data_IF_022354750955
#
_entry.id   IF_022354750955
#
_cell.length_a   1.000
_cell.length_b   1.000
_cell.length_c   1.000
_cell.angle_alpha   90.00
_cell.angle_beta   90.00
_cell.angle_gamma   90.00
#
_symmetry.space_group_name_H-M   'P 1'
#
loop_
_entity.id
_entity.type
_entity.pdbx_description
1 polymer ?
#
# COMPACT_ATOMS: atom_id res chain seq x y z
N UNK A 1 3.35 5.00 -5.84
CA UNK A 1 4.36 3.99 -6.09
C UNK A 1 3.82 2.30 -5.58
N UNK A 2 2.87 2.16 -4.66
CA UNK A 2 2.17 1.13 -3.87
C UNK A 2 0.91 0.18 -5.30
N UNK A 3 0.05 1.75 -5.73
CA UNK A 3 -0.55 1.40 -7.03
C UNK A 3 -0.31 0.67 -7.79
N UNK A 4 1.48 1.27 -8.48
CA UNK A 4 1.92 0.29 -9.66
C UNK A 4 2.15 -0.92 -9.06
N UNK A 5 3.15 -0.75 -8.14
CA UNK A 5 3.77 -2.15 -7.53
C UNK A 5 2.60 -3.17 -7.61
N UNK A 6 1.22 -2.79 -6.87
CA UNK A 6 0.56 -3.86 -7.00
C UNK A 6 -0.45 -3.74 -8.21
N UNK A 7 -0.23 -3.11 -9.12
CA UNK A 7 -0.88 -3.16 -10.62
C UNK A 7 -0.43 -4.22 -11.38
N UNK A 8 1.58 -4.37 -11.42
CA UNK A 8 1.54 -5.02 -12.20
C UNK A 8 2.16 -6.74 -12.16
N UNK A 9 1.16 -6.89 -11.20
CA UNK A 9 0.40 -8.37 -10.62
C UNK A 9 1.77 -9.22 -10.38
N UNK A 10 2.50 -8.81 -9.65
CA UNK A 10 3.70 -9.93 -8.66
C UNK A 10 2.66 -10.94 -8.73
N UNK A 11 2.99 -12.01 -8.00
CA UNK A 11 2.17 -13.27 -7.41
C UNK A 11 2.68 -12.75 -5.98
N UNK A 12 1.59 -13.46 -5.14
CA UNK A 12 1.58 -13.23 -3.62
C UNK A 12 2.39 -11.56 -3.44
N UNK A 13 1.64 -11.12 -4.26
CA UNK A 13 1.95 -9.35 -3.46
C UNK A 13 0.76 -8.88 -3.62
N UNK A 14 -0.43 -8.71 -2.97
CA UNK A 14 -1.51 -7.89 -2.55
C UNK A 14 -0.99 -6.43 -2.43
N UNK A 15 -2.59 -5.90 -2.37
CA UNK A 15 -2.10 -4.57 -1.83
C UNK A 15 -1.61 -3.96 -0.49
N UNK A 16 -1.67 -4.91 0.57
CA UNK A 16 -1.13 -4.49 2.03
C UNK A 16 0.38 -4.92 1.46
N UNK A 17 0.69 -5.72 0.71
CA UNK A 17 2.17 -5.99 0.38
C UNK A 17 2.54 -4.98 -0.31
N UNK A 18 2.33 -4.27 -1.56
CA UNK A 18 2.17 -3.69 -2.10
C UNK A 18 2.35 -2.27 -1.52
N UNK A 19 2.06 -2.10 -0.62
CA UNK A 19 2.14 -0.52 0.38
C UNK A 19 3.62 -0.89 1.44
N UNK A 20 3.62 -1.63 2.07
CA UNK A 20 4.46 -2.08 2.55
C UNK A 20 6.10 -1.76 2.23
N UNK A 21 5.84 -2.70 0.51
CA UNK A 21 6.92 -2.75 -0.82
C UNK A 21 7.46 -1.20 -0.54
N UNK A 22 6.19 -0.20 -1.70
CA UNK A 22 5.71 0.73 -1.95
C UNK A 22 6.44 1.73 -0.82
N UNK A 23 6.63 1.76 0.80
CA UNK A 23 6.62 2.85 1.65
C UNK A 23 8.42 2.51 1.82
N UNK A 24 9.01 1.08 1.49
CA UNK A 24 10.45 0.83 1.78
C UNK A 24 11.13 1.70 0.95
N UNK A 25 10.82 1.30 -0.72
CA UNK A 25 11.10 2.01 -1.53
C UNK A 25 11.44 3.89 -1.78
N UNK A 26 10.21 4.14 -1.14
CA UNK A 26 9.54 5.64 -1.44
C UNK A 26 9.54 6.37 -2.95
N UNK A 27 10.15 6.14 -3.31
CA UNK A 27 10.40 6.70 -4.85
C UNK A 27 10.11 5.52 -5.84
N UNK A 28 10.07 5.40 -6.99
CA UNK A 28 9.70 5.02 -7.97
C UNK A 28 11.39 4.51 -8.86
N UNK A 29 12.44 5.69 -8.77
CA UNK A 29 13.49 5.56 -8.81
C UNK A 29 14.63 4.45 -8.48
N UNK A 30 13.64 4.34 -6.84
CA UNK A 30 14.78 2.90 -5.92
C UNK A 30 14.35 1.74 -6.44
N UNK A 31 12.83 1.67 -6.38
CA UNK A 31 12.39 0.42 -6.81
C UNK A 31 12.65 -0.54 -8.01
N UNK A 32 13.10 0.80 -9.17
CA UNK A 32 13.94 0.08 -10.45
C UNK A 32 15.17 -0.56 -10.06
N UNK A 33 15.30 -0.39 -8.96
CA UNK A 33 16.75 -1.23 -8.60
C UNK A 33 16.77 -2.72 -8.48
N UNK A 34 15.91 -3.14 -8.73
CA UNK A 34 15.16 -4.29 -8.44
C UNK A 34 15.85 -4.82 -9.92
N UNK A 35 15.92 -4.23 -10.79
CA UNK A 35 16.26 -4.84 -12.04
C UNK A 35 17.55 -5.07 -11.94
N UNK A 36 18.60 -4.33 -11.11
CA UNK A 36 19.85 -5.18 -11.05
C UNK A 36 20.11 -6.02 -10.40
N UNK A 37 20.56 -6.93 -11.35
CA UNK A 37 20.78 -8.41 -10.21
C UNK A 37 22.02 -8.22 -9.62
N UNK A 38 22.91 -7.43 -9.54
CA UNK A 38 23.70 -7.47 -8.47
C UNK A 38 23.08 -6.66 -6.85
N UNK A 39 21.99 -5.60 -7.42
CA UNK A 39 21.72 -5.13 -6.05
C UNK A 39 20.69 -5.42 -5.47
N UNK A 40 19.77 -6.28 -6.56
CA UNK A 40 18.49 -7.34 -6.49
C UNK A 40 18.78 -8.52 -4.95
N UNK A 41 19.77 -9.13 -4.86
CA UNK A 41 19.96 -9.77 -3.75
C UNK A 41 19.81 -8.90 -2.30
N UNK A 42 20.82 -8.11 -2.44
CA UNK A 42 20.64 -7.10 -1.32
C UNK A 42 19.33 -6.43 -0.71
N UNK A 43 18.47 -6.10 -1.79
CA UNK A 43 17.26 -5.39 -1.74
C UNK A 43 16.46 -6.71 -0.98
N UNK A 44 16.40 -7.90 -1.44
CA UNK A 44 15.46 -8.50 -1.24
C UNK A 44 15.90 -8.76 0.41
N UNK A 45 16.96 -9.13 0.55
CA UNK A 45 17.63 -9.17 1.48
C UNK A 45 16.55 -8.30 3.00
N UNK A 46 17.19 -6.87 2.95
CA UNK A 46 16.18 -6.31 3.38
C UNK A 46 14.88 -6.34 3.39
N UNK A 47 14.12 -6.56 1.96
CA UNK A 47 12.75 -6.65 2.46
C UNK A 47 12.29 -7.35 3.05
N UNK A 48 13.08 -9.10 3.59
CA UNK A 48 12.38 -9.73 4.67
C UNK A 48 12.47 -8.96 5.91
N UNK A 49 13.16 -8.47 6.50
CA UNK A 49 13.11 -8.16 7.68
C UNK A 49 11.70 -7.37 7.90
N UNK A 50 10.98 -7.03 7.08
CA UNK A 50 9.68 -5.92 7.09
C UNK A 50 8.91 -7.38 7.38
N UNK A 51 8.18 -6.84 8.50
CA UNK A 51 6.75 -7.13 9.21
C UNK A 51 5.97 -7.03 7.85
N UNK A 52 5.01 -8.28 7.64
CA UNK A 52 4.19 -8.76 6.42
C UNK A 52 5.00 -9.01 5.31
N UNK A 53 6.41 -9.34 5.15
CA UNK A 53 6.94 -9.87 3.89
C UNK A 53 7.47 -11.06 4.27
N UNK A 54 7.36 -12.02 3.73
CA UNK A 54 8.14 -13.15 3.89
C UNK A 54 8.78 -13.92 2.30
N UNK A 55 9.39 -15.02 2.96
CA UNK A 55 10.04 -16.18 1.58
C UNK A 55 8.79 -15.50 0.43
N UNK A 56 7.77 -16.59 0.98
CA UNK A 56 6.84 -16.36 -0.13
C UNK A 56 7.07 -14.97 -0.94
N UNK A 57 6.92 -14.02 -0.62
CA UNK A 57 6.66 -13.05 -1.35
C UNK A 57 8.38 -12.70 -2.19
N UNK A 58 9.38 -12.67 -1.02
CA UNK A 58 10.36 -12.27 -1.88
C UNK A 58 11.21 -13.09 -3.34
N UNK A 59 10.61 -14.85 -2.89
CA UNK A 59 10.42 -15.61 -4.15
C UNK A 59 9.94 -15.07 -5.01
N UNK A 60 8.58 -14.75 -4.88
CA UNK A 60 7.72 -14.28 -5.97
C UNK A 60 8.41 -12.49 -6.87
N UNK A 61 8.75 -12.13 -5.75
CA UNK A 61 9.84 -10.62 -6.25
C UNK A 61 10.84 -11.28 -7.10
N UNK A 62 11.94 -12.06 -6.60
CA UNK A 62 13.01 -12.07 -7.18
C UNK A 62 12.76 -13.09 -8.55
N UNK A 63 12.02 -13.97 -8.42
CA UNK A 63 11.31 -14.70 -9.99
C UNK A 63 10.40 -13.43 -11.24
N UNK A 64 9.60 -12.72 -10.46
CA UNK A 64 9.15 -11.98 -11.34
C UNK A 64 10.09 -10.81 -12.12
N UNK A 65 11.23 -9.99 -11.04
CA UNK A 65 12.65 -9.37 -11.61
C UNK A 65 13.91 -10.30 -12.45
N UNK A 66 13.62 -11.44 -12.16
CA UNK A 66 14.80 -12.32 -12.78
C UNK A 66 14.38 -12.72 -14.45
N UNK A 67 12.89 -12.63 -14.55
CA UNK A 67 12.36 -12.37 -16.10
C UNK A 67 12.70 -11.57 -16.85
N UNK A 68 13.63 -11.61 -18.02
CA UNK A 68 13.96 -10.39 -18.61
C UNK A 68 12.77 -9.60 -19.47
N UNK A 69 11.97 -10.35 -19.95
CA UNK A 69 10.50 -9.75 -20.66
C UNK A 69 9.86 -8.87 -19.23
N UNK A 70 9.54 -9.50 -18.12
CA UNK A 70 9.03 -8.82 -17.21
C UNK A 70 9.98 -6.86 -16.70
N UNK A 71 10.86 -7.60 -17.13
CA UNK A 71 12.06 -5.98 -16.53
C UNK A 71 11.95 -5.41 -17.61
N UNK A 72 11.77 -5.93 -19.13
CA UNK A 72 11.53 -4.76 -19.60
C UNK A 72 10.32 -4.32 -19.86
N UNK A 73 8.72 -4.72 -19.94
CA UNK A 73 7.87 -4.64 -19.82
C UNK A 73 7.52 -2.87 -18.61
N UNK A 74 8.21 -3.81 -17.59
CA UNK A 74 8.19 -2.91 -16.33
C UNK A 74 9.30 -1.95 -17.15
N UNK A 75 10.47 -1.65 -17.21
CA UNK A 75 10.79 -0.71 -17.35
C UNK A 75 10.35 0.26 -18.43
N UNK A 76 9.69 -0.03 -19.63
CA UNK A 76 8.65 1.01 -20.66
C UNK A 76 7.76 1.34 -19.91
N UNK A 77 6.81 0.66 -18.82
CA UNK A 77 6.12 1.26 -18.36
C UNK A 77 6.47 2.41 -17.25
N UNK A 78 7.54 2.22 -16.58
CA UNK A 78 7.84 2.95 -15.87
C UNK A 78 8.29 5.03 -16.45
N UNK A 79 8.96 4.37 -17.90
CA UNK A 79 9.33 5.51 -18.75
C UNK A 79 8.09 6.39 -19.15
N UNK A 80 6.91 6.18 -19.12
CA UNK A 80 5.95 6.56 -19.76
C UNK A 80 4.60 7.14 -18.51
N UNK A 81 4.72 6.62 -17.45
CA UNK A 81 3.85 6.76 -16.51
C UNK A 81 4.42 7.97 -15.61
N UNK A 82 3.98 8.71 -15.09
CA UNK A 82 4.13 9.27 -13.98
C UNK A 82 4.00 8.55 -12.45
N UNK A 83 4.79 8.06 -12.01
CA UNK A 83 4.69 7.30 -10.87
C UNK A 83 4.66 8.38 -9.70
N UNK A 84 3.85 8.59 -8.94
CA UNK A 84 3.47 9.04 -7.46
C UNK A 84 4.24 8.48 -6.59
N UNK A 85 5.26 8.98 -6.52
CA UNK A 85 5.82 8.88 -4.87
C UNK A 85 5.32 8.33 -3.66
N UNK A 86 5.62 7.85 -2.77
CA UNK A 86 4.78 7.26 -1.27
C UNK A 86 4.88 8.95 -0.66
N UNK A 87 3.69 8.92 -0.07
CA UNK A 87 3.84 10.01 0.06
C UNK A 87 4.14 9.76 1.86
N UNK A 88 4.94 10.25 2.61
CA UNK A 88 5.23 11.01 3.96
C UNK A 88 3.98 10.58 4.33
N UNK A 89 4.06 10.36 5.42
CA UNK A 89 2.22 10.15 6.53
C UNK A 89 3.05 11.13 7.13
N UNK A 90 2.27 12.13 7.47
CA UNK A 90 3.07 13.58 8.48
C UNK A 90 2.71 13.00 9.69
N UNK A 91 4.21 13.02 10.11
CA UNK A 91 4.25 12.71 12.14
C UNK A 91 3.03 13.87 12.84
N UNK A 92 3.06 15.08 12.32
CA UNK A 92 2.06 15.85 13.05
C UNK A 92 0.82 16.38 12.63
N UNK A 93 0.44 15.24 11.53
CA UNK A 93 -0.89 15.13 10.61
C UNK A 93 -1.63 15.47 12.06
N UNK A 94 -3.34 15.74 11.63
CA UNK A 94 -4.47 16.06 12.50
C UNK A 94 -4.67 14.82 13.21
N UNK A 95 -4.89 13.85 12.35
CA UNK A 95 -5.23 12.22 13.10
C UNK A 95 -4.10 11.31 13.16
N UNK A 96 -2.99 12.12 14.30
CA UNK A 96 -1.93 11.45 14.18
C UNK A 96 -1.88 10.53 15.69
N UNK A 97 -1.72 9.35 15.39
CA UNK A 97 -2.17 8.48 16.40
C UNK A 97 -3.71 8.32 17.04
N UNK A 98 -4.27 8.20 15.94
CA UNK A 98 -5.90 8.30 15.76
C UNK A 98 -5.89 7.00 15.00
N UNK A 99 -6.89 6.35 15.12
CA UNK A 99 -7.38 5.00 14.14
C UNK A 99 -9.04 5.34 14.21
N UNK A 100 -8.67 4.95 12.40
CA UNK A 100 -10.40 5.50 11.83
C UNK A 100 -10.64 4.30 10.88
N UNK A 101 -12.21 4.30 10.96
CA UNK A 101 -12.20 3.05 9.81
C UNK A 101 -13.57 3.98 9.18
N UNK A 102 -13.38 3.52 7.75
CA UNK A 102 -14.92 4.12 6.91
C UNK A 102 -15.78 2.88 6.49
N UNK A 103 -16.95 3.70 6.60
CA UNK A 103 -18.10 2.59 6.04
C UNK A 103 -19.24 3.24 5.12
N UNK A 104 -20.10 2.61 4.48
CA UNK A 104 -20.94 3.29 3.79
C UNK A 104 -20.02 4.05 2.27
N UNK A 105 -20.71 4.52 1.60
CA UNK A 105 -20.50 5.15 0.28
C UNK A 105 -20.48 6.88 0.70
N UNK A 106 -19.57 7.53 -0.17
CA UNK A 106 -19.31 8.94 0.21
C UNK A 106 -19.56 9.47 -1.18
N UNK A 107 -20.79 10.79 -1.18
CA UNK A 107 -20.94 11.38 -2.48
C UNK A 107 -19.36 12.15 -3.65
N UNK A 108 -18.71 13.04 -2.40
CA UNK A 108 -17.79 13.89 -3.20
C UNK A 108 -16.57 12.97 -3.12
N UNK A 109 -16.33 11.82 -2.87
CA UNK A 109 -15.24 11.09 -2.82
C UNK A 109 -15.11 9.55 -2.71
N UNK A 110 -14.67 9.12 -3.44
CA UNK A 110 -14.44 7.30 -3.31
C UNK A 110 -13.67 7.12 -2.04
N UNK A 111 -14.50 6.06 -1.49
CA UNK A 111 -13.78 5.10 0.02
C UNK A 111 -12.13 5.27 0.34
N UNK A 112 -11.50 4.95 -1.10
CA UNK A 112 -9.90 4.81 -1.43
C UNK A 112 -9.31 6.05 -1.11
N UNK A 113 -10.24 7.17 -1.64
CA UNK A 113 -9.33 8.53 -1.44
C UNK A 113 -9.39 9.23 -0.06
N UNK A 114 -10.79 9.22 1.14
CA UNK A 114 -11.08 8.94 1.71
C UNK A 114 -10.55 8.65 2.71
N UNK A 115 -9.19 7.37 2.93
CA UNK A 115 -8.46 6.40 3.61
C UNK A 115 -6.96 6.96 3.35
N UNK A 116 -6.66 7.53 2.11
CA UNK A 116 -6.00 8.53 1.71
C UNK A 116 -5.57 9.54 2.10
N UNK A 117 -6.43 10.16 1.99
CA UNK A 117 -6.38 11.49 2.68
C UNK A 117 -5.96 11.31 4.26
N UNK A 118 -7.04 10.54 4.95
CA UNK A 118 -6.73 10.12 6.61
C UNK A 118 -5.20 10.05 6.29
N UNK A 119 -4.86 9.38 6.01
CA UNK A 119 -3.18 8.58 5.96
C UNK A 119 -2.46 9.38 6.30
N UNK A 120 -2.38 10.38 4.64
CA UNK A 120 -1.42 11.49 4.72
C UNK A 120 -1.42 12.18 6.07
N UNK A 121 -2.68 12.69 6.77
CA UNK A 121 -2.77 13.60 7.93
C UNK A 121 -2.67 12.42 8.69
N UNK A 122 -2.01 11.18 8.82
CA UNK A 122 -0.97 10.47 10.42
C UNK A 122 -2.26 9.61 10.25
N UNK A 123 -3.50 9.28 10.09
CA UNK A 123 -4.38 7.85 10.68
C UNK A 123 -3.70 6.83 10.13
N UNK A 124 -3.97 5.59 11.25
CA UNK A 124 -4.10 4.22 11.12
C UNK A 124 -5.39 4.22 10.86
N UNK A 125 -6.04 3.43 9.45
CA UNK A 125 -6.89 3.27 8.74
C UNK A 125 -7.04 1.56 9.40
N UNK A 126 -8.50 0.79 9.81
CA UNK A 126 -8.93 0.07 10.19
C UNK A 126 -9.87 -0.33 9.26
N UNK A 127 -9.73 -2.13 9.26
CA UNK A 127 -10.84 -2.73 8.55
C UNK A 127 -11.54 -3.09 8.88
N UNK A 128 -11.73 -3.06 10.81
CA UNK A 128 -12.50 -3.98 11.34
C UNK A 128 -13.11 -3.15 12.81
N UNK A 129 -14.58 -2.86 13.24
CA UNK A 129 -14.10 -2.31 14.39
C UNK A 129 -13.59 -3.19 15.49
N UNK A 130 -13.03 -2.55 16.40
CA UNK A 130 -12.08 -2.74 17.58
C UNK A 130 -12.10 -1.64 18.90
N UNK A 131 -11.55 -2.39 20.00
CA UNK A 131 -11.19 -1.50 20.99
C UNK A 131 -10.30 -0.38 20.95
N UNK A 132 -9.49 -0.37 19.69
CA UNK A 132 -8.63 0.67 19.21
C UNK A 132 -8.77 1.92 18.19
N UNK A 133 -10.40 1.30 18.23
CA UNK A 133 -10.99 2.66 16.93
C UNK A 133 -10.64 3.63 18.19
N UNK A 134 -10.43 4.92 17.14
CA UNK A 134 -10.75 6.86 17.47
C UNK A 134 -12.03 7.48 16.64
N UNK A 135 -12.46 6.60 15.54
CA UNK A 135 -13.33 7.57 14.64
C UNK A 135 -13.80 6.48 13.58
N UNK A 136 -14.80 6.34 13.79
CA UNK A 136 -15.89 5.84 12.51
C UNK A 136 -16.45 6.76 11.80
N UNK A 137 -16.30 6.88 10.27
CA UNK A 137 -16.42 7.68 9.29
C UNK A 137 -17.77 6.90 8.76
N UNK A 138 -19.05 7.56 8.56
CA UNK A 138 -19.94 6.54 7.94
C UNK A 138 -20.49 7.84 7.14
N UNK A 139 -20.24 6.84 5.81
CA UNK A 139 -20.88 7.76 4.41
C UNK A 139 -22.26 7.65 4.51
N UNK A 140 -22.84 8.28 3.40
CA UNK A 140 -24.34 8.83 3.19
C UNK A 140 -25.11 7.30 2.54
N UNK A 141 -24.86 6.29 2.14
CA UNK A 141 -25.56 4.91 1.74
C UNK A 141 -25.15 4.09 2.85
N UNK A 142 -26.36 3.98 2.89
CA UNK A 142 -26.41 3.11 4.62
C UNK A 142 -26.01 1.68 3.96
N UNK A 143 -25.11 1.37 5.71
CA UNK A 143 -24.47 0.26 5.30
C UNK A 143 -24.98 -0.68 5.03
N UNK A 144 -24.72 -1.93 4.10
CA UNK A 144 -24.96 -2.87 3.71
C UNK A 144 -25.32 -4.09 4.68
N UNK A 145 -25.26 -4.01 6.10
CA UNK A 145 -25.11 -5.26 7.22
C UNK A 145 -25.41 -4.63 8.31
N UNK A 146 -26.86 -4.63 9.12
CA UNK A 146 -26.65 -4.18 10.37
C UNK A 146 -25.52 -5.10 11.25
N UNK A 147 -24.58 -4.21 11.66
CA UNK A 147 -24.08 -4.87 12.99
C UNK A 147 -24.78 -4.37 14.12
N UNK A 148 -25.17 -5.11 14.57
CA UNK A 148 -25.69 -5.20 15.80
C UNK A 148 -24.87 -4.06 16.86
N UNK A 149 -25.21 -3.10 17.38
CA UNK A 149 -24.39 -1.89 18.26
C UNK A 149 -25.19 -2.57 19.68
N UNK A 150 -24.81 -3.61 20.31
CA UNK A 150 -24.97 -3.41 21.98
C UNK A 150 -24.20 -2.54 22.80
N UNK A 151 -24.69 -1.44 23.29
CA UNK A 151 -24.13 -0.72 24.11
C UNK A 151 -23.15 -1.31 25.41
#
# INVERSE_FOLDING_TARGET
LDKFIYSIGIRHIGQENAKIIGNFFKKSKQFSELFNEKKRGKILQNLEDLNGIGDTQIRSIDDFFSNKKNSEIIQSLMSVLNIKEMQKISKNGVFTNKSIMFTGGFEKMSRSEAKAIAEENGAKILGSISKKLNYLVIGNSKPTKKKNWKS
#
